data_IF_006300933272
#
_entry.id   IF_006300933272
#
_cell.length_a   1.000
_cell.length_b   1.000
_cell.length_c   1.000
_cell.angle_alpha   90.00
_cell.angle_beta   90.00
_cell.angle_gamma   90.00
#
_symmetry.space_group_name_H-M   'P 1'
#
loop_
_entity.id
_entity.type
_entity.pdbx_description
1 polymer ?
#
# COMPACT_ATOMS: atom_id res chain seq x y z
N UNK A 1 13.81 2.94 -35.44
CA UNK A 1 14.47 3.29 -34.38
C UNK A 1 15.77 2.16 -34.27
N UNK A 2 15.44 0.41 -34.06
CA UNK A 2 16.49 -0.42 -34.00
C UNK A 2 17.61 -0.05 -35.35
N UNK A 3 17.37 0.53 -36.64
CA UNK A 3 18.41 0.41 -37.44
C UNK A 3 19.33 1.99 -37.52
N UNK A 4 18.12 2.62 -36.44
CA UNK A 4 19.80 4.09 -36.22
C UNK A 4 20.24 3.71 -35.31
N UNK A 5 21.83 4.39 -35.60
CA UNK A 5 23.08 3.64 -34.39
C UNK A 5 22.69 4.80 -33.58
N UNK A 6 23.45 4.70 -32.41
CA UNK A 6 23.50 5.58 -31.38
C UNK A 6 23.99 7.02 -31.12
N UNK A 7 25.46 6.56 -31.93
CA UNK A 7 26.09 7.56 -32.48
C UNK A 7 26.38 7.92 -33.90
N UNK A 8 25.84 9.28 -34.21
CA UNK A 8 26.49 9.16 -36.15
C UNK A 8 27.91 9.57 -35.61
N UNK A 9 28.93 9.42 -36.82
CA UNK A 9 30.02 9.81 -37.15
C UNK A 9 29.97 10.98 -38.58
N UNK A 10 30.72 12.34 -37.93
CA UNK A 10 30.51 12.81 -38.91
C UNK A 10 31.61 12.99 -39.75
N UNK A 11 31.78 13.05 -41.09
CA UNK A 11 32.32 12.57 -42.25
C UNK A 11 33.46 13.95 -42.10
N UNK A 12 34.92 12.87 -42.46
CA UNK A 12 36.21 13.84 -42.10
C UNK A 12 36.69 13.95 -41.01
N UNK A 13 36.49 13.51 -39.59
CA UNK A 13 36.20 13.80 -38.21
C UNK A 13 36.82 12.26 -37.73
N UNK A 14 37.38 11.79 -36.67
CA UNK A 14 37.34 10.94 -35.86
C UNK A 14 36.66 11.04 -34.81
N UNK A 15 35.69 12.30 -34.64
CA UNK A 15 34.44 12.40 -33.62
C UNK A 15 33.14 11.58 -33.89
N UNK A 16 32.79 11.39 -33.22
CA UNK A 16 31.34 10.51 -33.05
C UNK A 16 30.69 11.51 -32.02
N UNK A 17 28.95 12.25 -32.35
CA UNK A 17 28.26 12.20 -32.10
C UNK A 17 27.22 12.15 -31.53
N UNK A 18 25.97 11.95 -30.32
CA UNK A 18 25.28 11.88 -30.05
C UNK A 18 24.35 11.71 -30.88
N UNK A 19 23.21 10.59 -31.45
CA UNK A 19 22.31 10.78 -32.06
C UNK A 19 20.95 10.86 -31.50
N UNK A 20 20.46 11.87 -30.93
CA UNK A 20 19.20 12.88 -30.75
C UNK A 20 18.14 11.95 -31.05
N UNK A 21 17.71 11.90 -32.52
CA UNK A 21 16.73 11.19 -32.88
C UNK A 21 16.86 9.40 -32.22
N UNK A 22 17.93 8.48 -31.85
CA UNK A 22 17.98 7.46 -31.59
C UNK A 22 17.81 7.55 -30.08
N UNK A 23 18.37 8.65 -29.13
CA UNK A 23 17.79 8.82 -27.71
C UNK A 23 16.60 9.87 -27.46
N UNK A 24 16.24 10.09 -28.55
CA UNK A 24 15.04 10.26 -28.24
C UNK A 24 13.31 8.87 -28.24
N UNK A 25 14.15 8.22 -29.59
CA UNK A 25 13.01 7.36 -29.63
C UNK A 25 13.01 6.36 -28.35
N UNK A 26 14.71 5.86 -27.67
CA UNK A 26 14.69 4.55 -26.65
C UNK A 26 13.96 5.69 -25.67
N UNK A 27 14.14 6.95 -25.49
CA UNK A 27 13.35 7.44 -24.80
C UNK A 27 11.89 7.50 -24.53
N UNK A 28 11.45 7.50 -25.52
CA UNK A 28 9.78 7.22 -26.21
C UNK A 28 9.47 5.75 -25.97
N UNK A 29 10.14 4.67 -26.03
CA UNK A 29 10.31 3.08 -25.98
C UNK A 29 10.25 2.84 -24.34
N UNK A 30 10.75 3.64 -23.28
CA UNK A 30 10.87 3.14 -21.94
C UNK A 30 9.16 3.62 -21.73
N UNK A 31 9.11 5.05 -22.07
CA UNK A 31 7.32 5.93 -21.70
C UNK A 31 6.34 4.60 -21.95
N UNK A 32 6.56 3.82 -23.32
CA UNK A 32 5.36 3.41 -23.68
C UNK A 32 5.59 2.05 -23.07
N UNK A 33 6.91 1.29 -22.74
CA UNK A 33 6.84 0.27 -22.16
C UNK A 33 6.56 0.48 -20.46
N UNK A 34 6.30 1.64 -20.04
CA UNK A 34 6.05 2.31 -18.36
C UNK A 34 4.15 2.31 -18.59
N UNK A 35 3.84 3.07 -19.53
CA UNK A 35 2.18 2.81 -19.72
C UNK A 35 1.50 1.96 -20.55
N UNK A 36 2.36 0.69 -21.04
CA UNK A 36 1.86 -1.03 -21.42
C UNK A 36 1.89 -1.62 -20.30
N UNK A 37 2.42 -1.56 -18.60
CA UNK A 37 2.54 -1.75 -17.66
C UNK A 37 3.89 -3.42 -17.85
N UNK A 38 4.33 -2.84 -18.39
CA UNK A 38 6.28 -3.57 -19.14
C UNK A 38 6.99 -2.72 -17.93
N UNK A 39 7.14 -2.72 -17.17
CA UNK A 39 8.15 -1.81 -15.85
C UNK A 39 9.07 -2.34 -15.85
N UNK A 40 9.36 -3.74 -16.06
CA UNK A 40 10.98 -4.68 -16.32
C UNK A 40 11.99 -3.88 -17.68
N UNK A 41 10.58 -3.71 -18.67
CA UNK A 41 11.78 -3.02 -19.99
C UNK A 41 11.63 -2.05 -20.12
N UNK A 42 10.83 -1.03 -18.89
CA UNK A 42 11.17 0.76 -18.89
C UNK A 42 12.26 0.74 -18.13
N UNK A 43 12.63 -0.13 -17.31
CA UNK A 43 13.73 -0.05 -16.38
C UNK A 43 14.92 -0.03 -17.26
N UNK A 44 14.85 -1.49 -17.81
CA UNK A 44 16.50 -1.29 -18.49
C UNK A 44 16.46 -0.21 -19.09
N UNK A 45 15.55 0.78 -20.03
CA UNK A 45 15.90 1.34 -21.07
C UNK A 45 16.44 2.56 -20.44
N UNK A 46 15.43 2.68 -19.65
CA UNK A 46 15.52 4.02 -18.91
C UNK A 46 16.88 4.01 -17.83
N UNK A 47 17.00 2.88 -17.73
CA UNK A 47 18.78 3.24 -16.81
C UNK A 47 19.26 3.23 -17.96
N UNK A 48 19.47 2.43 -18.85
CA UNK A 48 20.99 2.59 -20.01
C UNK A 48 21.06 3.68 -20.26
N UNK A 49 19.86 4.19 -20.39
CA UNK A 49 19.50 5.45 -20.93
C UNK A 49 20.65 6.60 -20.28
N UNK A 50 20.13 6.77 -19.10
CA UNK A 50 20.81 7.65 -17.93
C UNK A 50 22.07 7.44 -17.26
N UNK A 51 22.29 5.89 -17.44
CA UNK A 51 24.06 6.04 -17.80
C UNK A 51 24.62 6.25 -18.65
N UNK A 52 24.65 6.17 -19.56
CA UNK A 52 25.31 6.44 -21.07
C UNK A 52 24.76 8.14 -21.29
N UNK A 53 23.84 8.80 -20.71
CA UNK A 53 24.09 10.11 -21.01
C UNK A 53 23.94 10.91 -19.54
N UNK A 54 25.43 10.69 -18.91
CA UNK A 54 25.03 10.89 -16.95
C UNK A 54 24.83 12.44 -16.70
N UNK A 55 24.78 13.22 -18.17
CA UNK A 55 24.84 14.72 -18.04
C UNK A 55 23.32 15.35 -18.49
N UNK A 56 22.85 13.98 -19.09
CA UNK A 56 20.79 14.43 -19.48
C UNK A 56 20.27 14.69 -18.40
N UNK A 57 19.99 15.07 -17.78
CA UNK A 57 18.87 15.57 -16.85
C UNK A 57 17.52 14.90 -16.74
N UNK A 58 17.09 15.38 -18.29
CA UNK A 58 15.80 14.70 -18.54
C UNK A 58 16.23 12.96 -18.18
N UNK A 59 16.89 12.76 -18.95
CA UNK A 59 17.03 10.73 -18.91
C UNK A 59 16.90 10.15 -17.51
N UNK A 60 17.65 11.06 -16.50
CA UNK A 60 17.75 10.63 -15.07
C UNK A 60 16.22 11.00 -14.65
N UNK A 61 15.84 11.97 -14.49
CA UNK A 61 14.06 11.74 -14.87
C UNK A 61 13.55 10.92 -14.83
N UNK A 62 13.26 10.67 -16.27
CA UNK A 62 12.20 9.88 -16.75
C UNK A 62 13.10 8.20 -15.84
N UNK A 63 13.92 7.80 -15.53
CA UNK A 63 15.12 6.80 -14.80
C UNK A 63 13.98 7.05 -13.21
N UNK A 64 14.11 7.95 -13.09
CA UNK A 64 13.46 7.88 -11.28
C UNK A 64 12.00 8.04 -11.35
N UNK A 65 11.12 8.40 -12.20
CA UNK A 65 9.91 8.16 -12.19
C UNK A 65 9.74 6.56 -12.76
N UNK A 66 10.28 5.62 -13.37
CA UNK A 66 9.98 4.52 -13.47
C UNK A 66 10.59 3.61 -12.19
N UNK A 67 11.71 4.29 -11.60
CA UNK A 67 11.84 3.16 -10.33
C UNK A 67 11.17 3.83 -9.23
N UNK A 68 10.15 4.30 -9.44
CA UNK A 68 8.82 5.25 -8.43
C UNK A 68 7.59 3.87 -8.61
N UNK A 69 7.45 3.92 -10.32
CA UNK A 69 6.52 3.27 -10.61
C UNK A 69 7.00 1.67 -10.50
N UNK A 70 7.86 1.32 -10.26
CA UNK A 70 8.43 -0.07 -9.34
C UNK A 70 8.62 -0.44 -8.19
N UNK A 71 7.98 0.48 -7.48
CA UNK A 71 7.60 0.82 -6.27
C UNK A 71 9.17 0.91 -5.10
N UNK A 72 9.94 1.67 -6.20
CA UNK A 72 11.53 1.83 -5.18
C UNK A 72 11.43 3.42 -5.51
N UNK A 73 11.02 4.03 -4.20
CA UNK A 73 11.28 5.46 -4.03
C UNK A 73 12.28 5.92 -3.34
N UNK A 74 13.05 5.17 -2.75
CA UNK A 74 14.29 5.52 -2.21
C UNK A 74 15.09 5.51 -3.46
N UNK A 75 15.36 4.78 -4.20
CA UNK A 75 16.00 4.28 -5.10
C UNK A 75 15.96 5.61 -6.32
N UNK A 76 14.61 6.37 -6.52
CA UNK A 76 14.32 7.33 -7.54
C UNK A 76 14.55 8.86 -6.69
N UNK A 77 14.31 9.03 -5.29
CA UNK A 77 14.89 9.76 -4.67
C UNK A 77 16.69 10.24 -5.16
N UNK A 78 17.37 8.63 -5.28
CA UNK A 78 18.94 9.06 -5.27
C UNK A 78 19.00 9.09 -6.93
N UNK A 79 18.30 8.71 -7.71
CA UNK A 79 18.44 9.62 -9.13
C UNK A 79 18.28 11.00 -9.21
N UNK A 80 16.96 11.32 -8.48
CA UNK A 80 16.36 12.73 -8.88
C UNK A 80 17.57 13.78 -8.14
N UNK A 81 18.37 12.84 -6.86
CA UNK A 81 19.68 13.82 -6.12
C UNK A 81 20.53 14.18 -6.90
N UNK A 82 20.64 13.11 -8.06
CA UNK A 82 22.26 12.91 -8.69
C UNK A 82 21.28 14.51 -10.22
N UNK A 83 20.21 14.33 -10.10
CA UNK A 83 19.43 15.13 -11.35
C UNK A 83 20.04 16.67 -11.23
N UNK A 84 19.29 16.96 -10.02
CA UNK A 84 19.37 18.21 -8.80
C UNK A 84 20.74 19.15 -9.05
N UNK A 85 21.67 17.95 -9.05
CA UNK A 85 23.00 18.54 -9.44
C UNK A 85 23.43 19.41 -10.63
N UNK A 86 22.58 18.70 -11.76
CA UNK A 86 22.96 18.96 -13.25
C UNK A 86 22.03 20.83 -13.28
N UNK A 87 20.76 20.98 -12.96
CA UNK A 87 20.29 21.91 -12.78
C UNK A 87 18.70 21.62 -11.43
N UNK A 88 19.19 22.45 -10.62
CA UNK A 88 18.28 22.44 -9.71
C UNK A 88 16.80 22.70 -9.79
N UNK A 89 16.79 24.11 -10.53
CA UNK A 89 15.68 24.59 -10.44
C UNK A 89 14.48 23.94 -11.93
N UNK A 90 14.70 22.72 -12.32
CA UNK A 90 14.06 22.61 -13.52
C UNK A 90 12.82 22.05 -12.93
N UNK A 91 11.58 22.42 -13.46
CA UNK A 91 10.22 22.15 -13.07
C UNK A 91 10.47 20.35 -13.11
N UNK A 92 10.37 19.92 -13.83
CA UNK A 92 9.89 18.49 -14.02
C UNK A 92 10.79 17.85 -13.06
N UNK A 93 11.93 18.43 -12.49
CA UNK A 93 12.67 17.24 -11.59
C UNK A 93 12.33 17.79 -10.15
N UNK A 94 11.63 18.61 -9.86
CA UNK A 94 10.86 19.15 -8.58
C UNK A 94 9.13 18.47 -8.32
N UNK A 95 8.57 18.72 -9.69
CA UNK A 95 7.50 17.90 -9.53
C UNK A 95 7.72 16.42 -9.37
N UNK A 96 8.39 15.05 -9.86
CA UNK A 96 8.99 13.85 -9.38
C UNK A 96 9.60 14.20 -8.49
N UNK A 97 10.63 15.40 -7.54
CA UNK A 97 11.00 15.04 -6.05
C UNK A 97 9.73 15.58 -5.37
N UNK A 98 8.82 16.06 -5.93
CA UNK A 98 7.57 16.69 -4.78
C UNK A 98 6.72 14.85 -4.61
N UNK A 99 6.39 14.09 -5.75
CA UNK A 99 6.09 12.88 -6.00
C UNK A 99 6.71 11.70 -5.02
N UNK A 100 7.88 12.05 -5.23
CA UNK A 100 9.00 10.79 -4.44
C UNK A 100 8.55 11.28 -2.65
N UNK A 101 8.32 12.28 -2.53
CA UNK A 101 8.76 12.67 -0.68
C UNK A 101 7.18 12.66 -0.50
N UNK A 102 6.18 12.74 -1.55
CA UNK A 102 4.73 12.29 -1.07
C UNK A 102 5.16 10.79 -1.11
N UNK A 103 5.08 10.19 -1.47
CA UNK A 103 5.38 8.73 -1.66
C UNK A 103 6.28 8.12 -0.09
N UNK A 104 7.23 8.63 0.45
CA UNK A 104 8.13 8.70 1.04
C UNK A 104 7.45 9.51 2.48
N UNK A 105 6.36 9.93 2.32
CA UNK A 105 5.74 10.80 3.86
C UNK A 105 6.58 11.62 4.05
N UNK A 106 7.64 12.31 3.06
CA UNK A 106 7.95 13.59 3.49
C UNK A 106 7.02 15.00 3.42
N UNK A 107 5.91 15.07 3.47
CA UNK A 107 4.73 16.42 3.57
C UNK A 107 5.58 17.50 3.73
N UNK A 108 6.39 17.86 4.48
CA UNK A 108 6.62 19.25 4.59
C UNK A 108 7.68 19.66 3.40
N UNK A 109 8.42 18.39 2.87
CA UNK A 109 8.80 18.86 1.25
C UNK A 109 7.98 18.67 0.49
N UNK A 110 7.35 17.87 0.47
CA UNK A 110 6.33 17.61 -0.99
C UNK A 110 5.32 19.23 -0.71
N UNK A 111 5.05 19.43 0.36
CA UNK A 111 4.00 20.94 0.24
C UNK A 111 5.46 22.17 -0.48
N UNK A 112 6.37 22.06 -0.01
CA UNK A 112 7.20 23.34 -0.38
C UNK A 112 7.67 23.11 -1.55
N UNK A 113 8.35 22.04 -2.05
CA UNK A 113 8.39 22.03 -4.08
C UNK A 113 6.99 22.24 -4.73
N UNK A 114 5.79 21.67 -3.85
CA UNK A 114 4.76 21.94 -4.45
C UNK A 114 4.40 23.69 -4.88
N UNK A 115 4.30 23.92 -4.14
CA UNK A 115 4.14 25.30 -3.78
C UNK A 115 5.28 26.43 -4.66
N UNK A 116 6.67 26.11 -5.08
CA UNK A 116 7.38 26.83 -5.77
C UNK A 116 7.01 26.32 -7.19
N UNK A 117 6.71 25.27 -7.21
CA UNK A 117 6.22 24.87 -8.98
C UNK A 117 5.35 25.20 -9.17
N UNK A 118 3.92 25.58 -8.32
CA UNK A 118 2.91 25.81 -8.77
C UNK A 118 2.99 27.69 -9.10
N UNK A 119 3.76 28.19 -8.23
CA UNK A 119 4.06 29.72 -8.28
C UNK A 119 4.82 29.96 -9.45
N UNK A 120 5.34 29.07 -10.38
CA UNK A 120 6.41 29.39 -11.42
C UNK A 120 5.50 28.91 -12.50
N UNK A 121 4.87 27.68 -12.54
CA UNK A 121 4.32 27.20 -14.19
C UNK A 121 3.08 26.34 -13.51
N UNK A 122 1.74 27.26 -12.67
CA UNK A 122 0.34 26.79 -12.63
C UNK A 122 -0.43 26.07 -13.51
N UNK A 123 -0.15 26.56 -15.03
CA UNK A 123 -0.73 25.82 -15.87
C UNK A 123 -0.22 24.25 -16.47
N UNK A 124 1.24 24.02 -15.99
CA UNK A 124 1.74 22.42 -16.64
C UNK A 124 0.81 21.63 -15.68
N UNK A 125 0.51 20.12 -16.83
CA UNK A 125 -0.27 19.42 -16.40
C UNK A 125 0.52 18.74 -15.34
N UNK A 126 1.26 18.40 -15.08
CA UNK A 126 2.42 17.62 -14.08
C UNK A 126 1.95 18.48 -12.88
N UNK A 127 2.40 19.60 -13.09
CA UNK A 127 2.32 21.02 -11.16
C UNK A 127 0.97 21.16 -11.39
N UNK A 128 -0.15 21.10 -12.13
CA UNK A 128 -1.77 20.81 -11.60
C UNK A 128 -2.11 19.56 -11.13
N UNK A 129 -2.02 18.12 -11.53
CA UNK A 129 -1.83 16.64 -11.00
C UNK A 129 -1.29 16.24 -9.60
N UNK A 130 -0.01 17.34 -9.27
CA UNK A 130 0.61 17.41 -8.06
C UNK A 130 0.11 17.99 -7.17
N UNK A 131 0.10 19.67 -7.69
CA UNK A 131 -1.43 20.10 -6.26
C UNK A 131 -2.48 19.73 -6.43
N UNK A 132 -3.21 18.97 -7.29
CA UNK A 132 -4.36 18.65 -6.30
C UNK A 132 -4.10 17.09 -5.49
N UNK A 133 -3.25 16.24 -6.07
CA UNK A 133 -2.67 15.02 -4.43
C UNK A 133 -2.56 15.60 -3.50
N UNK A 134 -1.92 17.02 -3.29
CA UNK A 134 -1.08 17.57 -2.05
C UNK A 134 -2.80 18.32 -1.62
N UNK A 135 -3.63 18.76 -2.20
CA UNK A 135 -4.85 19.42 -1.93
C UNK A 135 -5.19 18.31 -1.31
N UNK A 136 -5.42 17.22 -1.83
CA UNK A 136 -6.42 15.51 -1.22
C UNK A 136 -5.48 15.26 -0.26
N UNK A 137 -4.37 15.31 0.40
CA UNK A 137 -3.80 14.85 1.03
C UNK A 137 -4.21 15.12 2.30
N UNK A 138 -4.43 16.74 2.33
CA UNK A 138 -4.46 17.66 3.00
C UNK A 138 -5.91 17.51 3.38
N UNK A 139 -7.06 16.84 3.04
CA UNK A 139 -8.58 16.55 3.29
C UNK A 139 -8.65 16.10 4.30
N UNK A 140 -10.00 16.39 5.14
CA UNK A 140 -10.03 14.77 6.04
C UNK A 140 -10.61 13.83 5.31
N UNK A 141 -10.31 12.51 5.78
CA UNK A 141 -10.76 11.16 4.81
C UNK A 141 -11.59 10.16 5.59
N UNK A 142 -12.79 9.70 4.68
CA UNK A 142 -13.60 8.73 5.58
C UNK A 142 -13.13 7.71 4.78
N UNK A 143 -13.12 6.74 5.45
CA UNK A 143 -12.76 5.53 5.18
C UNK A 143 -14.50 4.53 5.74
N UNK A 144 -14.83 3.85 4.72
CA UNK A 144 -15.91 2.77 4.90
C UNK A 144 -15.72 1.31 4.70
N UNK A 145 -15.72 0.46 5.58
CA UNK A 145 -15.11 -0.87 4.91
C UNK A 145 -16.35 -1.84 5.36
N UNK A 146 -16.76 -3.07 4.79
CA UNK A 146 -18.23 -3.40 5.07
C UNK A 146 -17.96 -4.94 4.39
N UNK A 147 -18.64 -5.93 5.06
CA UNK A 147 -18.96 -7.40 4.34
C UNK A 147 -19.90 -7.80 4.71
N UNK A 148 -20.63 -8.82 4.08
CA UNK A 148 -21.80 -9.14 4.08
C UNK A 148 -21.82 -11.12 4.11
N UNK A 149 -22.06 -11.87 4.63
CA UNK A 149 -22.04 -13.60 4.52
C UNK A 149 -23.55 -13.88 3.14
N UNK A 150 -23.35 -14.21 2.43
CA UNK A 150 -24.40 -14.86 1.27
C UNK A 150 -24.66 -16.32 1.74
N UNK A 151 -25.70 -16.61 2.41
CA UNK A 151 -26.60 -18.09 2.78
C UNK A 151 -25.35 -19.05 3.46
N UNK A 152 -24.02 -19.11 3.75
CA UNK A 152 -23.21 -19.76 4.86
C UNK A 152 -23.17 -19.46 5.97
N UNK A 153 -23.40 -20.79 6.42
CA UNK A 153 -22.97 -20.54 7.77
C UNK A 153 -21.80 -20.42 8.19
N UNK A 154 -20.96 -19.63 7.98
CA UNK A 154 -20.08 -19.64 9.14
C UNK A 154 -19.95 -19.94 10.46
N UNK A 155 -18.49 -20.91 10.99
CA UNK A 155 -18.69 -21.39 12.78
C UNK A 155 -18.68 -19.99 13.42
N UNK A 156 -17.96 -19.28 12.62
CA UNK A 156 -17.42 -17.75 13.82
C UNK A 156 -18.15 -16.40 13.47
N UNK A 157 -18.70 -16.12 12.49
CA UNK A 157 -19.23 -14.76 11.90
C UNK A 157 -21.16 -15.79 11.72
N UNK A 158 -21.37 -16.64 11.62
CA UNK A 158 -22.94 -17.03 11.59
C UNK A 158 -23.31 -16.89 10.31
N UNK A 159 -25.11 -16.76 10.23
CA UNK A 159 -25.48 -16.43 9.44
C UNK A 159 -25.95 -15.30 8.71
N UNK A 160 -26.11 -14.71 7.53
CA UNK A 160 -26.32 -13.48 7.56
C UNK A 160 -25.63 -12.74 8.32
N UNK A 161 -23.94 -12.75 8.51
CA UNK A 161 -23.59 -11.67 9.00
C UNK A 161 -23.73 -10.38 8.38
N UNK A 162 -23.17 -9.35 9.15
CA UNK A 162 -22.84 -7.96 8.72
C UNK A 162 -21.55 -7.60 9.63
N UNK A 163 -20.67 -6.63 8.82
CA UNK A 163 -19.61 -6.29 9.46
C UNK A 163 -19.25 -5.11 8.45
N UNK A 164 -19.57 -3.64 9.44
CA UNK A 164 -19.16 -2.58 8.68
C UNK A 164 -18.68 -1.57 10.13
N UNK A 165 -17.43 -0.81 9.18
CA UNK A 165 -16.31 -0.35 9.57
C UNK A 165 -16.56 1.29 9.14
N UNK A 166 -16.73 2.33 9.77
CA UNK A 166 -16.89 3.49 9.43
C UNK A 166 -15.69 4.31 9.89
N UNK A 167 -14.75 5.14 9.50
CA UNK A 167 -14.06 5.75 10.17
C UNK A 167 -13.32 7.58 9.93
N UNK A 168 -13.62 8.11 10.16
CA UNK A 168 -13.18 9.49 9.56
C UNK A 168 -11.93 10.15 10.45
N UNK A 169 -11.29 10.34 9.60
CA UNK A 169 -9.83 11.54 9.96
C UNK A 169 -9.54 12.87 9.74
N UNK A 170 -9.03 13.01 10.69
CA UNK A 170 -8.96 14.40 10.81
C UNK A 170 -7.72 14.78 9.50
N UNK A 171 -7.99 16.18 8.91
CA UNK A 171 -6.67 16.83 7.97
C UNK A 171 -5.68 16.54 8.77
N UNK A 172 -4.55 16.49 7.93
CA UNK A 172 -3.18 16.33 8.81
C UNK A 172 -2.61 17.44 9.59
N UNK A 173 -3.16 17.10 10.85
CA UNK A 173 -1.94 18.29 11.81
C UNK A 173 -0.38 18.12 11.98
N UNK A 174 0.22 19.33 11.85
CA UNK A 174 1.73 19.55 12.10
C UNK A 174 2.20 18.27 11.22
N UNK A 175 1.91 18.34 9.44
CA UNK A 175 1.87 17.57 8.53
C UNK A 175 1.88 16.11 8.83
N UNK A 176 2.41 15.41 9.95
CA UNK A 176 2.62 14.32 10.28
C UNK A 176 1.55 13.41 11.22
N UNK A 177 0.46 14.28 12.24
CA UNK A 177 -0.83 13.46 12.99
C UNK A 177 -2.03 13.60 12.54
N UNK A 178 -2.60 12.59 12.63
CA UNK A 178 -4.01 12.80 12.41
C UNK A 178 -4.66 12.25 13.13
N UNK A 179 -5.74 13.20 13.81
CA UNK A 179 -6.97 12.36 14.86
C UNK A 179 -8.25 11.68 13.85
N UNK A 180 -8.39 10.58 14.81
CA UNK A 180 -9.61 9.44 13.96
C UNK A 180 -10.77 9.34 14.82
N UNK A 181 -11.55 8.99 14.68
CA UNK A 181 -12.80 8.78 15.34
C UNK A 181 -13.64 7.37 14.77
N UNK A 182 -14.60 7.16 15.09
CA UNK A 182 -15.63 5.95 14.25
C UNK A 182 -16.49 5.10 15.20
N UNK A 183 -16.86 4.30 14.35
CA UNK A 183 -17.97 2.96 14.69
C UNK A 183 -17.60 2.10 13.88
N UNK A 184 -17.79 0.50 14.83
CA UNK A 184 -17.90 -0.47 14.36
C UNK A 184 -19.34 -1.02 14.59
N UNK A 185 -19.69 -1.75 13.55
CA UNK A 185 -21.14 -3.03 13.86
C UNK A 185 -20.66 -4.26 13.41
N UNK A 186 -20.82 -5.15 14.03
CA UNK A 186 -20.60 -6.92 13.42
C UNK A 186 -22.16 -7.20 13.90
N UNK A 187 -22.63 -8.16 13.07
CA UNK A 187 -23.98 -8.83 13.65
C UNK A 187 -23.67 -10.68 12.70
N UNK A 188 -24.49 -11.58 13.27
CA UNK A 188 -24.40 -12.61 12.93
C UNK A 188 -25.77 -13.07 13.53
N UNK A 189 -26.56 -14.08 12.68
CA UNK A 189 -27.14 -15.50 13.39
C UNK A 189 -26.63 -17.10 13.69
N UNK A 190 -26.49 -17.26 15.23
CA UNK A 190 -25.65 -18.62 15.66
C UNK A 190 -27.14 -19.69 15.99
N UNK A 191 -27.26 -20.58 16.31
CA UNK A 191 -27.90 -21.42 16.83
C UNK A 191 -28.71 -21.48 17.94
N UNK A 192 -27.62 -21.03 19.16
CA UNK A 192 -28.00 -19.81 19.78
C UNK A 192 -28.47 -18.37 20.03
N UNK A 193 -28.59 -17.85 19.19
CA UNK A 193 -29.54 -16.64 19.16
C UNK A 193 -28.69 -16.08 18.26
N UNK A 194 -28.89 -14.18 18.24
CA UNK A 194 -28.25 -13.39 17.45
C UNK A 194 -27.03 -12.71 18.31
N UNK A 195 -26.05 -12.95 17.87
CA UNK A 195 -24.86 -12.05 18.82
C UNK A 195 -24.80 -10.59 17.54
N UNK A 196 -24.40 -9.65 18.27
CA UNK A 196 -24.18 -8.10 18.46
C UNK A 196 -23.21 -7.69 18.73
N UNK A 197 -22.04 -6.99 18.08
CA UNK A 197 -21.11 -6.26 18.45
C UNK A 197 -21.20 -4.85 17.99
N UNK A 198 -21.17 -3.66 18.63
CA UNK A 198 -20.64 -2.22 18.17
C UNK A 198 -19.41 -2.26 19.25
N UNK A 199 -18.62 -1.03 18.19
CA UNK A 199 -17.49 -0.45 18.54
C UNK A 199 -17.61 1.05 18.68
N UNK A 200 -17.25 1.75 19.56
CA UNK A 200 -17.28 3.05 19.14
C UNK A 200 -15.92 3.36 19.39
N UNK A 201 -14.83 3.71 18.35
CA UNK A 201 -13.37 4.46 18.24
C UNK A 201 -12.73 5.67 18.30
N UNK A 202 -11.58 6.14 19.02
CA UNK A 202 -10.96 7.28 18.55
C UNK A 202 -9.72 6.57 19.02
N UNK A 203 -9.12 7.38 18.40
CA UNK A 203 -7.38 7.48 18.49
C UNK A 203 -6.56 8.76 17.39
N UNK A 204 -5.16 8.26 17.42
CA UNK A 204 -4.47 9.28 16.83
C UNK A 204 -3.26 8.37 15.86
N UNK A 205 -3.16 8.70 14.81
CA UNK A 205 -2.19 8.51 13.41
C UNK A 205 -1.53 9.48 13.55
N UNK A 206 0.14 8.94 13.20
CA UNK A 206 1.37 9.54 13.06
C UNK A 206 2.38 8.47 12.13
N UNK A 207 2.27 9.63 11.05
CA UNK A 207 2.86 9.20 10.17
C UNK A 207 4.45 9.97 9.39
N UNK A 208 5.64 9.46 9.10
CA UNK A 208 7.05 9.86 8.57
C UNK A 208 7.85 8.75 8.13
N UNK A 209 8.48 9.20 7.05
CA UNK A 209 9.18 8.83 6.03
C UNK A 209 9.51 7.01 6.18
N UNK A 210 9.50 6.82 7.58
CA UNK A 210 10.06 5.34 7.30
C UNK A 210 9.00 4.55 8.51
N UNK A 211 8.18 5.23 9.10
CA UNK A 211 7.28 4.74 10.71
C UNK A 211 6.04 5.31 10.23
N UNK A 212 4.96 4.34 10.75
CA UNK A 212 3.50 4.37 10.79
C UNK A 212 3.50 4.07 11.84
N UNK A 213 2.64 5.01 13.15
CA UNK A 213 2.71 4.24 14.30
C UNK A 213 0.87 5.06 14.40
N UNK A 214 0.07 3.81 14.87
CA UNK A 214 -1.73 4.66 15.09
C UNK A 214 -1.66 3.87 16.34
N UNK A 215 -2.37 4.90 17.79
CA UNK A 215 -2.82 3.96 19.02
C UNK A 215 -4.45 4.26 18.84
N UNK A 216 -5.13 3.73 19.49
CA UNK A 216 -7.11 3.53 19.37
C UNK A 216 -7.13 3.10 20.36
N UNK A 217 -8.28 3.98 21.16
CA UNK A 217 -8.76 3.70 22.32
C UNK A 217 -10.83 3.12 21.67
N UNK A 218 -11.53 2.01 21.71
CA UNK A 218 -12.29 1.75 21.37
C UNK A 218 -13.25 1.35 23.06
N UNK A 219 -14.29 1.61 22.82
CA UNK A 219 -15.02 1.05 23.76
C UNK A 219 -16.61 0.25 22.65
N UNK A 220 -16.28 -1.26 22.92
CA UNK A 220 -17.06 -2.28 22.59
C UNK A 220 -17.70 -2.79 23.37
N UNK A 221 -19.59 -2.61 22.61
CA UNK A 221 -20.76 -2.59 23.35
C UNK A 221 -21.11 -4.19 22.87
N UNK A 222 -21.77 -5.42 23.94
CA UNK A 222 -21.82 -6.58 23.38
C UNK A 222 -23.03 -7.15 24.68
N UNK A 223 -23.76 -7.86 24.08
CA UNK A 223 -24.53 -8.70 25.32
C UNK A 223 -25.10 -7.32 26.60
N UNK A 224 -25.12 -6.31 26.21
CA UNK A 224 -24.96 -5.36 27.11
C UNK A 224 -24.60 -4.65 27.82
N UNK A 225 -22.93 -5.64 27.88
CA UNK A 225 -21.80 -4.83 28.55
C UNK A 225 -21.07 -4.11 27.54
N UNK A 226 -20.53 -2.91 28.39
CA UNK A 226 -19.64 -2.01 27.92
C UNK A 226 -18.22 -2.29 28.33
N UNK A 227 -17.15 -2.60 27.51
CA UNK A 227 -15.80 -2.51 27.78
C UNK A 227 -14.73 -1.97 26.95
N UNK A 228 -13.56 -1.47 27.84
CA UNK A 228 -12.73 -0.81 27.01
C UNK A 228 -11.88 -1.43 26.67
N UNK A 229 -11.74 -1.58 25.23
CA UNK A 229 -10.20 -2.20 24.38
C UNK A 229 -9.82 -1.00 24.48
N UNK A 230 -8.21 -1.05 23.85
CA UNK A 230 -7.33 -0.14 22.43
C UNK A 230 -6.63 -1.08 22.11
N UNK A 231 -6.12 -0.67 21.02
CA UNK A 231 -4.90 -1.01 20.07
C UNK A 231 -3.81 -0.37 19.67
N UNK A 232 -2.71 -0.52 19.59
CA UNK A 232 -1.23 -0.14 19.48
C UNK A 232 -1.07 -0.57 17.84
N UNK A 233 -0.92 -0.22 16.73
CA UNK A 233 -0.07 -0.60 15.52
C UNK A 233 0.91 0.26 15.50
N UNK A 234 1.42 -0.02 14.19
CA UNK A 234 3.02 0.60 13.26
C UNK A 234 3.90 -0.40 13.02
N UNK A 235 4.44 0.23 12.01
CA UNK A 235 5.57 -0.56 10.99
C UNK A 235 6.90 0.47 11.26
N UNK A 236 7.78 -0.42 10.62
CA UNK A 236 8.74 0.37 9.91
C UNK A 236 9.31 -0.28 8.81
N UNK A 237 9.48 0.99 8.17
CA UNK A 237 10.39 0.48 6.99
C UNK A 237 11.80 0.97 7.14
N UNK A 238 12.45 -0.41 6.54
CA UNK A 238 14.27 -0.39 6.62
C UNK A 238 14.51 0.29 5.66
N UNK A 239 13.73 0.00 3.63
CA UNK A 239 14.52 0.81 3.06
C UNK A 239 13.26 0.37 2.00
N UNK A 240 13.33 0.04 0.70
CA UNK A 240 12.20 -0.04 -0.49
C UNK A 240 11.58 -1.52 -0.57
N UNK A 241 12.20 -2.43 0.13
CA UNK A 241 11.97 -4.04 -0.06
C UNK A 241 11.65 -4.59 0.99
N UNK A 242 12.09 -4.00 2.25
CA UNK A 242 11.71 -4.27 3.60
C UNK A 242 11.11 -3.85 4.86
N UNK A 243 9.80 -4.24 5.24
CA UNK A 243 8.94 -3.77 6.57
C UNK A 243 8.86 -4.52 7.54
N UNK A 244 8.86 -4.25 8.66
CA UNK A 244 8.47 -5.23 10.14
C UNK A 244 7.63 -4.19 10.47
N UNK A 245 6.36 -4.87 10.91
CA UNK A 245 5.51 -4.94 11.92
C UNK A 245 4.83 -5.37 12.87
N UNK A 246 4.29 -4.32 13.88
CA UNK A 246 3.57 -5.67 14.75
C UNK A 246 2.04 -4.52 15.19
N UNK A 247 1.15 -5.27 16.34
CA UNK A 247 0.08 -4.32 16.63
C UNK A 247 -0.22 -5.58 18.08
N UNK A 248 -0.74 -4.48 18.72
CA UNK A 248 -1.24 -5.27 20.23
C UNK A 248 -2.59 -4.34 20.24
N UNK A 249 -3.18 -5.36 21.04
CA UNK A 249 -4.72 -5.36 21.29
C UNK A 249 -5.21 -5.98 22.67
N UNK A 250 -5.67 -4.84 23.47
CA UNK A 250 -6.61 -5.18 24.48
C UNK A 250 -8.67 -5.36 23.91
N UNK A 251 -8.69 -6.33 24.71
CA UNK A 251 -10.22 -6.53 23.93
C UNK A 251 -10.28 -6.75 22.47
N UNK A 252 -9.86 -7.52 21.91
CA UNK A 252 -9.02 -7.85 19.91
C UNK A 252 -9.80 -7.98 19.39
N UNK A 253 -10.18 -7.36 18.59
CA UNK A 253 -10.91 -7.84 17.05
C UNK A 253 -10.66 -9.36 16.36
N UNK A 254 -9.84 -9.90 17.01
CA UNK A 254 -9.50 -11.13 16.29
C UNK A 254 -10.44 -12.16 17.27
N UNK A 255 -10.87 -11.79 18.47
CA UNK A 255 -12.03 -12.80 18.64
C UNK A 255 -13.40 -13.04 18.13
N UNK A 256 -13.75 -13.79 17.57
CA UNK A 256 -14.65 -14.47 16.78
C UNK A 256 -15.71 -13.36 17.51
N UNK A 257 -16.72 -13.44 16.80
CA UNK A 257 -18.17 -13.04 17.19
C UNK A 257 -18.92 -13.40 17.41
N UNK A 258 -18.94 -15.23 17.48
CA UNK A 258 -19.76 -16.16 18.43
C UNK A 258 -19.23 -16.71 19.37
N UNK A 259 -17.68 -16.18 19.87
CA UNK A 259 -16.93 -16.21 20.99
C UNK A 259 -17.54 -14.68 21.67
N UNK A 260 -17.45 -13.66 21.78
CA UNK A 260 -18.03 -12.46 21.88
C UNK A 260 -19.52 -12.56 22.86
N UNK A 261 -20.50 -13.28 21.62
CA UNK A 261 -21.82 -13.43 22.50
C UNK A 261 -21.97 -13.98 23.25
N UNK A 262 -20.91 -15.28 23.58
CA UNK A 262 -20.72 -16.17 24.51
C UNK A 262 -19.78 -15.82 25.80
N UNK A 263 -19.89 -14.46 25.97
CA UNK A 263 -18.89 -13.58 27.23
C UNK A 263 -17.30 -13.86 27.16
N UNK A 264 -16.96 -14.73 26.13
CA UNK A 264 -15.56 -14.94 25.67
C UNK A 264 -15.16 -13.49 25.09
N UNK A 265 -13.94 -13.43 25.73
CA UNK A 265 -12.98 -11.73 25.31
C UNK A 265 -11.27 -12.46 25.10
N UNK A 266 -10.42 -11.81 24.55
CA UNK A 266 -9.07 -11.98 24.36
C UNK A 266 -8.31 -10.78 24.08
N UNK A 267 -7.37 -10.67 24.06
CA UNK A 267 -6.06 -10.04 24.32
C UNK A 267 -4.85 -10.47 23.23
N UNK A 268 -4.81 -9.95 21.66
CA UNK A 268 -3.78 -10.42 21.09
C UNK A 268 -2.37 -9.65 20.54
N UNK A 269 -1.81 -10.21 20.51
CA UNK A 269 -0.55 -9.48 19.89
C UNK A 269 -0.02 -10.01 18.39
N UNK A 270 -0.07 -9.78 17.20
CA UNK A 270 0.58 -10.06 15.89
C UNK A 270 2.13 -8.96 15.50
N UNK A 271 2.83 -9.76 14.90
CA UNK A 271 4.40 -9.36 14.43
C UNK A 271 4.03 -10.16 12.88
N UNK A 272 4.69 -9.34 11.90
CA UNK A 272 4.71 -9.19 10.39
C UNK A 272 6.09 -8.75 9.94
N UNK A 273 6.25 -9.00 9.09
CA UNK A 273 7.67 -8.95 8.29
C UNK A 273 7.08 -8.65 6.67
N UNK A 274 7.03 -7.94 5.48
CA UNK A 274 7.12 -7.93 4.77
C UNK A 274 7.99 -8.15 3.60
N UNK A 275 8.59 -8.66 2.69
CA UNK A 275 9.38 -8.40 1.49
C UNK A 275 8.75 -7.90 -0.15
N UNK A 276 9.31 -6.85 -0.49
CA UNK A 276 8.46 -6.31 -1.23
C UNK A 276 9.95 -5.92 -2.61
N UNK A 277 9.94 -6.94 -3.93
CA UNK A 277 11.12 -6.95 -4.74
C UNK A 277 10.35 -5.60 -5.82
N UNK A 278 9.44 -5.78 -5.80
CA UNK A 278 9.22 -4.93 -7.02
C UNK A 278 7.22 -4.74 -7.47
N UNK A 279 6.58 -4.20 -8.15
CA UNK A 279 5.13 -4.35 -8.28
C UNK A 279 4.76 -5.60 -9.21
N UNK A 280 5.72 -6.47 -9.69
CA UNK A 280 5.17 -7.91 -9.91
C UNK A 280 5.64 -8.91 -8.46
N UNK A 281 6.14 -8.36 -7.32
CA UNK A 281 6.51 -9.57 -6.87
C UNK A 281 6.62 -9.08 -5.37
N UNK A 282 5.76 -9.85 -4.09
CA UNK A 282 5.81 -9.10 -2.64
C UNK A 282 5.50 -10.31 -2.00
N UNK A 283 6.17 -10.36 -0.92
CA UNK A 283 5.63 -11.84 0.18
C UNK A 283 5.44 -10.77 1.53
N UNK A 284 4.71 -11.61 2.31
CA UNK A 284 4.37 -11.29 3.66
C UNK A 284 4.37 -12.39 4.63
N UNK A 285 5.28 -12.42 5.59
CA UNK A 285 4.67 -13.37 6.52
C UNK A 285 4.14 -13.06 7.75
N UNK A 286 3.10 -13.35 9.06
CA UNK A 286 2.87 -12.75 9.88
C UNK A 286 2.36 -13.58 11.00
N UNK A 287 2.97 -13.42 12.54
CA UNK A 287 2.33 -14.42 13.54
C UNK A 287 1.38 -13.87 14.19
N UNK A 288 0.56 -14.46 14.67
CA UNK A 288 -0.46 -13.61 16.00
C UNK A 288 -0.67 -14.18 16.98
N UNK A 289 -0.58 -14.38 18.18
CA UNK A 289 -0.82 -14.87 19.33
C UNK A 289 -2.17 -14.05 20.04
N UNK A 290 -3.18 -15.17 20.68
CA UNK A 290 -4.23 -14.37 20.75
C UNK A 290 -4.70 -15.36 22.49
N UNK A 291 -5.06 -14.33 23.69
CA UNK A 291 -5.14 -14.97 24.82
C UNK A 291 -6.61 -14.63 25.12
N UNK A 292 -7.61 -15.99 24.76
CA UNK A 292 -8.57 -15.82 25.38
C UNK A 292 -9.27 -16.21 26.70
N UNK A 293 -9.91 -15.47 27.47
CA UNK A 293 -11.05 -15.09 28.72
C UNK A 293 -11.13 -16.96 29.03
N UNK A 294 -11.29 -17.75 28.20
CA UNK A 294 -11.67 -18.80 28.76
C UNK A 294 -10.60 -20.01 28.84
N UNK A 295 -9.06 -19.58 28.45
CA UNK A 295 -7.93 -19.98 28.84
C UNK A 295 -7.32 -20.78 27.23
N UNK A 296 -8.53 -20.71 26.22
CA UNK A 296 -7.67 -21.05 25.19
C UNK A 296 -6.87 -19.99 24.49
N UNK A 297 -5.49 -20.43 24.27
CA UNK A 297 -4.11 -19.48 23.42
C UNK A 297 -4.23 -20.17 22.11
N UNK A 298 -4.53 -18.99 21.41
CA UNK A 298 -4.57 -19.52 19.83
C UNK A 298 -3.73 -18.65 19.29
N UNK A 299 -2.69 -19.57 18.50
CA UNK A 299 -1.25 -19.00 17.62
C UNK A 299 -1.96 -19.26 15.91
N UNK A 300 -1.56 -18.22 15.12
CA UNK A 300 -1.51 -17.92 13.84
C UNK A 300 -0.66 -17.52 13.30
N UNK A 301 -0.55 -18.57 11.79
CA UNK A 301 1.02 -18.30 11.22
C UNK A 301 0.33 -18.17 10.11
N UNK A 302 0.50 -16.92 9.11
CA UNK A 302 0.03 -16.48 7.78
C UNK A 302 1.55 -16.74 6.91
N UNK A 303 1.37 -16.77 5.51
CA UNK A 303 2.30 -16.84 4.67
C UNK A 303 1.38 -16.04 3.53
N UNK A 304 1.70 -15.09 2.84
CA UNK A 304 0.71 -14.46 2.04
C UNK A 304 1.52 -13.56 1.00
N UNK A 305 1.19 -14.05 -0.17
CA UNK A 305 2.21 -13.91 -1.60
C UNK A 305 1.11 -12.87 -3.17
N UNK A 306 2.37 -12.16 -3.33
CA UNK A 306 2.08 -12.06 -4.90
C UNK A 306 2.85 -12.29 -5.97
N UNK A 307 2.07 -12.62 -7.18
CA UNK A 307 3.18 -13.09 -8.56
C UNK A 307 2.90 -12.45 -9.51
N UNK A 308 3.23 -11.51 -9.97
CA UNK A 308 2.26 -11.19 -11.23
C UNK A 308 3.36 -12.16 -12.55
N UNK A 309 1.94 -12.64 -12.82
CA UNK A 309 2.14 -13.78 -13.89
C UNK A 309 1.69 -13.77 -15.66
N UNK A 310 1.14 -12.55 -15.72
CA UNK A 310 0.68 -11.97 -16.74
C UNK A 310 0.57 -10.20 -16.66
N UNK A 311 1.07 -9.57 -17.66
CA UNK A 311 1.22 -8.32 -17.79
C UNK A 311 1.25 -7.80 -19.42
N UNK A 312 -0.07 -7.35 -19.24
CA UNK A 312 -0.13 -6.37 -20.78
C UNK A 312 -0.87 -5.25 -20.69
N UNK A 313 -1.14 -4.19 -21.77
CA UNK A 313 -1.39 -2.81 -21.70
C UNK A 313 -2.91 -2.98 -21.06
N UNK A 314 -3.97 -4.01 -21.22
CA UNK A 314 -5.13 -3.84 -20.53
C UNK A 314 -5.45 -4.77 -19.56
N UNK A 315 -4.56 -6.16 -19.83
CA UNK A 315 -4.75 -7.00 -18.86
C UNK A 315 -3.25 -7.23 -17.84
N UNK A 316 -4.18 -7.42 -15.98
CA UNK A 316 -2.94 -7.95 -15.37
C UNK A 316 -3.67 -9.03 -14.77
N UNK A 317 -2.64 -10.06 -14.47
CA UNK A 317 -3.00 -11.56 -13.87
C UNK A 317 -1.93 -11.19 -12.92
N UNK A 318 -2.22 -11.54 -11.38
CA UNK A 318 -1.59 -12.13 -10.26
C UNK A 318 -2.46 -13.36 -9.31
N UNK A 319 -1.10 -14.19 -9.35
CA UNK A 319 -1.40 -15.60 -8.34
C UNK A 319 -0.79 -14.98 -7.06
N UNK A 320 -2.30 -15.07 -6.26
CA UNK A 320 -1.66 -15.06 -4.60
C UNK A 320 -1.74 -16.48 -4.18
N UNK A 321 -0.54 -17.12 -3.49
CA UNK A 321 -0.31 -17.50 -2.91
C UNK A 321 -0.66 -17.57 -1.31
N UNK A 322 -1.76 -18.29 -0.87
CA UNK A 322 -2.20 -17.87 0.82
C UNK A 322 -1.73 -19.33 1.49
N UNK A 323 -0.97 -19.42 2.80
CA UNK A 323 -0.88 -20.38 3.38
C UNK A 323 -1.18 -19.99 4.78
N UNK A 324 -2.32 -20.52 5.51
CA UNK A 324 -2.49 -20.10 6.63
C UNK A 324 -2.29 -21.76 7.69
N UNK A 325 -2.09 -21.23 8.85
CA UNK A 325 -1.82 -22.83 9.85
C UNK A 325 -2.12 -21.86 11.21
N UNK A 326 -3.18 -22.65 12.36
CA UNK A 326 -3.72 -21.72 13.36
C UNK A 326 -3.65 -23.29 13.90
N UNK A 327 -3.07 -22.99 15.65
CA UNK A 327 -2.99 -23.82 16.59
C UNK A 327 -3.41 -23.22 17.87
N UNK A 328 -4.30 -24.05 18.28
CA UNK A 328 -5.25 -23.87 19.73
C UNK A 328 -5.19 -24.94 21.04
N UNK A 329 -5.01 -24.17 22.15
CA UNK A 329 -4.86 -24.88 23.39
C UNK A 329 -5.94 -25.36 24.07
N UNK A 330 -7.33 -25.39 23.91
CA UNK A 330 -8.58 -26.09 23.75
C UNK A 330 -9.49 -26.07 22.41
N UNK A 331 -10.60 -27.02 22.55
CA UNK A 331 -11.19 -27.51 21.91
C UNK A 331 -12.62 -27.36 22.08
N UNK A 332 -12.87 -27.86 23.34
CA UNK A 332 -14.32 -27.78 23.63
C UNK A 332 -14.85 -26.52 24.14
N UNK A 333 -14.53 -25.58 22.61
CA UNK A 333 -15.30 -24.15 22.95
C UNK A 333 -17.16 -23.37 22.35
N UNK A 334 -17.63 -22.76 22.81
CA UNK A 334 -18.73 -22.79 21.88
C UNK A 334 -18.32 -21.58 20.62
N UNK A 335 -17.45 -21.73 20.22
CA UNK A 335 -17.18 -21.13 18.50
C UNK A 335 -15.98 -22.10 17.92
N UNK A 336 -15.73 -22.00 16.84
CA UNK A 336 -15.10 -22.35 15.92
C UNK A 336 -13.54 -22.84 16.39
N UNK A 337 -12.81 -23.88 17.07
CA UNK A 337 -11.36 -23.96 17.83
C UNK A 337 -10.57 -25.20 17.05
N UNK A 338 -10.32 -25.44 16.17
CA UNK A 338 -9.46 -26.62 16.02
C UNK A 338 -7.96 -26.52 16.86
N UNK A 339 -7.93 -27.89 16.97
CA UNK A 339 -6.58 -28.01 17.34
C UNK A 339 -5.63 -27.64 17.12
N UNK A 340 -5.57 -27.98 15.74
CA UNK A 340 -4.67 -27.27 14.31
C UNK A 340 -5.64 -27.44 12.95
N UNK A 341 -5.30 -26.37 12.36
CA UNK A 341 -5.56 -26.02 11.15
C UNK A 341 -4.28 -25.98 10.01
N UNK A 342 -4.26 -26.39 8.65
CA UNK A 342 -3.50 -25.65 7.66
C UNK A 342 -3.98 -25.39 6.50
N UNK A 343 -4.06 -24.53 6.03
CA UNK A 343 -4.84 -24.33 4.60
C UNK A 343 -4.00 -23.65 3.69
N UNK A 344 -3.93 -24.24 2.61
CA UNK A 344 -3.38 -23.39 1.24
C UNK A 344 -4.98 -22.87 0.53
N UNK A 345 -4.64 -21.88 0.06
CA UNK A 345 -5.30 -20.87 -0.60
C UNK A 345 -4.79 -20.17 -1.80
N UNK A 346 -4.76 -20.86 -3.10
CA UNK A 346 -4.07 -20.33 -4.13
C UNK A 346 -5.31 -19.34 -4.48
N UNK A 347 -5.18 -18.08 -4.80
CA UNK A 347 -6.03 -17.45 -5.34
C UNK A 347 -5.42 -16.67 -6.58
N UNK A 348 -6.11 -16.08 -7.76
CA UNK A 348 -5.86 -15.62 -8.76
C UNK A 348 -6.67 -14.17 -9.01
N UNK A 349 -5.97 -13.10 -9.07
CA UNK A 349 -6.56 -11.48 -9.32
C UNK A 349 -6.23 -10.88 -11.04
N UNK A 350 -7.84 -10.89 -11.64
CA UNK A 350 -7.67 -10.28 -12.79
C UNK A 350 -8.10 -8.88 -13.01
N UNK A 351 -6.95 -8.33 -13.58
CA UNK A 351 -7.92 -6.88 -13.68
C UNK A 351 -7.64 -6.19 -14.61
N UNK A 352 -8.50 -6.21 -15.42
CA UNK A 352 -8.82 -5.77 -16.97
C UNK A 352 -9.38 -4.40 -17.29
N UNK A 353 -8.35 -3.62 -17.79
CA UNK A 353 -8.51 -2.14 -18.27
C UNK A 353 -9.73 -2.19 -19.23
N UNK A 354 -11.32 -1.72 -19.00
CA UNK A 354 -12.27 -1.80 -19.99
C UNK A 354 -11.94 -0.53 -20.72
N UNK A 355 -11.87 1.08 -19.79
CA UNK A 355 -12.43 1.46 -20.55
C UNK A 355 -11.33 2.13 -20.06
N UNK A 356 -10.58 3.61 -20.93
CA UNK A 356 -9.46 4.38 -20.37
C UNK A 356 -9.95 6.15 -20.97
N UNK A 357 -9.94 7.14 -20.11
CA UNK A 357 -9.84 8.52 -20.62
C UNK A 357 -9.24 9.73 -19.82
N UNK A 358 -8.47 10.17 -19.72
CA UNK A 358 -7.16 10.49 -19.57
C UNK A 358 -6.89 9.86 -18.43
N UNK A 359 -7.12 10.73 -17.13
CA UNK A 359 -7.27 10.02 -15.60
C UNK A 359 -8.35 9.59 -15.47
N UNK A 360 -9.77 9.53 -15.82
CA UNK A 360 -10.82 8.38 -15.65
C UNK A 360 -10.13 6.98 -16.18
N UNK A 361 -10.10 5.85 -15.57
CA UNK A 361 -10.58 4.71 -15.86
C UNK A 361 -11.78 3.53 -15.51
N UNK A 362 -11.93 2.69 -16.27
CA UNK A 362 -12.74 1.29 -15.53
C UNK A 362 -11.87 0.18 -15.69
N UNK A 363 -12.01 -0.59 -14.79
CA UNK A 363 -11.09 -1.87 -14.58
C UNK A 363 -12.42 -2.53 -13.61
#
# INVERSE_FOLDING_TARGET
>A
INTSPPFLRLMGTPTSIPNDTWLQGHSFLSTVAKYSNDLPQAEMIARELAYNAPGNQGLRIDYASVLQARGWPRAAENELKKAEVIEPRNINLEVEQAWTALTLQEWQQAAVLTHDVVEREPQDPGVVRLKRAVDVHNLAELRIAGSTGIDAEGPDSGKHDVDLTTIVYSPPLKDNWRGFAGFGYADGQFSEGKGIVRDWLAGVEWRSRNIWLEAEYAERVFNHEHKPGARLSGWYDFNDNWRIGSQLERLSHRVPLRAMKNGVTGNSAQAYVRWYQNERRKYGVSWAFTDFSDSNQRQEVSLEGQERIWSSPYLIVDFLPNLYYEQNTEHDTPYYNPIKTFDIVPAFEASHLLWRSYENSWV
#
